data_IF_838852765150
#
_entry.id   IF_838852765150
#
_cell.length_a   1.000
_cell.length_b   1.000
_cell.length_c   1.000
_cell.angle_alpha   90.00
_cell.angle_beta   90.00
_cell.angle_gamma   90.00
#
_symmetry.space_group_name_H-M   'P 1'
#
loop_
_entity.id
_entity.type
_entity.pdbx_description
1 polymer ?
#
# COMPACT_ATOMS: atom_id res chain seq x y z
N UNK A 1 48.60 25.34 8.86
CA UNK A 1 48.37 23.90 8.46
C UNK A 1 46.51 23.93 9.20
N UNK A 2 45.90 24.92 8.43
CA UNK A 2 44.66 24.82 8.51
C UNK A 2 43.79 24.75 6.76
N UNK A 3 44.12 25.46 6.37
CA UNK A 3 43.55 25.65 4.62
C UNK A 3 43.84 23.69 4.29
N UNK A 4 44.59 22.80 3.95
CA UNK A 4 44.31 21.74 4.02
C UNK A 4 43.51 21.16 4.31
N UNK A 5 43.40 21.13 5.84
CA UNK A 5 42.85 19.87 6.38
C UNK A 5 40.92 20.06 6.10
N UNK A 6 40.89 21.19 5.42
CA UNK A 6 39.25 21.55 5.58
C UNK A 6 38.73 21.16 4.49
N UNK A 7 39.43 21.34 3.01
CA UNK A 7 39.73 20.99 1.74
C UNK A 7 39.51 19.73 1.71
N UNK A 8 40.32 18.86 1.80
CA UNK A 8 40.21 17.43 1.99
C UNK A 8 39.18 16.56 2.89
N UNK A 9 38.19 17.63 4.15
CA UNK A 9 37.04 16.92 4.66
C UNK A 9 36.16 17.39 4.16
N UNK A 10 36.00 18.19 3.34
CA UNK A 10 34.65 19.20 2.17
C UNK A 10 34.90 17.96 1.27
N UNK A 11 35.93 17.14 0.30
CA UNK A 11 36.11 16.14 -0.51
C UNK A 11 35.62 15.05 -0.25
N UNK A 12 36.15 14.60 0.87
CA UNK A 12 35.65 12.92 1.24
C UNK A 12 34.10 13.32 1.73
N UNK A 13 33.86 14.46 2.45
CA UNK A 13 32.00 14.29 1.99
C UNK A 13 31.29 14.34 0.88
N UNK A 14 31.51 14.95 0.02
CA UNK A 14 30.61 15.17 -0.99
C UNK A 14 31.39 13.84 -2.10
N UNK A 15 32.00 13.01 -1.60
CA UNK A 15 32.48 12.10 -2.67
C UNK A 15 31.59 10.57 -1.62
N UNK A 16 31.15 10.63 -0.55
CA UNK A 16 30.59 9.81 0.16
C UNK A 16 28.87 10.46 -0.14
N UNK A 17 29.01 11.84 -0.33
CA UNK A 17 27.43 11.76 -0.45
C UNK A 17 27.16 11.95 -2.15
N UNK A 18 27.62 11.63 -2.97
CA UNK A 18 28.01 11.21 -4.42
C UNK A 18 27.94 9.79 -4.18
N UNK A 19 28.69 9.05 -3.12
CA UNK A 19 28.44 7.50 -3.62
C UNK A 19 27.26 6.72 -3.21
N UNK A 20 26.44 7.69 -1.55
CA UNK A 20 24.81 7.05 -1.47
C UNK A 20 24.11 7.50 -2.67
N UNK A 21 24.42 8.58 -3.45
CA UNK A 21 23.17 8.88 -4.28
C UNK A 21 23.97 8.35 -5.64
N UNK A 22 24.62 7.03 -5.72
CA UNK A 22 25.03 6.01 -7.26
C UNK A 22 24.50 5.21 -7.20
N UNK A 23 23.86 4.95 -5.32
CA UNK A 23 23.48 3.50 -4.99
C UNK A 23 21.83 3.12 -5.12
N UNK A 24 21.27 4.33 -5.74
CA UNK A 24 19.94 4.27 -6.22
C UNK A 24 19.34 3.81 -7.27
N UNK A 25 19.71 2.44 -7.80
CA UNK A 25 19.74 2.00 -8.69
C UNK A 25 18.91 0.55 -8.96
N UNK A 26 17.65 0.79 -8.08
CA UNK A 26 16.53 -0.12 -8.51
C UNK A 26 15.92 0.03 -8.88
N UNK A 27 15.44 -1.53 -9.67
CA UNK A 27 14.85 -1.52 -11.00
C UNK A 27 13.35 -0.74 -10.66
N UNK A 28 13.24 0.48 -11.56
CA UNK A 28 12.09 0.99 -10.97
C UNK A 28 10.87 0.56 -12.31
N UNK A 29 11.02 -0.19 -12.99
CA UNK A 29 10.21 -0.64 -13.83
C UNK A 29 10.45 -1.95 -14.08
N UNK A 30 9.11 -2.90 -13.22
CA UNK A 30 8.75 -4.28 -13.33
C UNK A 30 7.92 -4.00 -14.64
N UNK A 31 8.73 -5.53 -15.01
CA UNK A 31 7.84 -6.26 -16.29
C UNK A 31 6.61 -6.48 -16.03
N UNK A 32 5.51 -6.45 -16.65
CA UNK A 32 3.76 -6.81 -16.41
C UNK A 32 3.95 -8.92 -15.92
N UNK A 33 4.98 -9.27 -16.33
CA UNK A 33 5.31 -11.02 -15.49
C UNK A 33 5.38 -10.85 -13.98
N UNK A 34 6.56 -9.74 -13.76
CA UNK A 34 7.30 -9.81 -12.62
C UNK A 34 5.62 -8.92 -11.54
N UNK A 35 5.26 -7.93 -11.95
CA UNK A 35 4.00 -7.52 -11.37
C UNK A 35 2.52 -8.86 -11.07
N UNK A 36 2.60 -9.41 -12.46
CA UNK A 36 1.41 -10.22 -11.97
C UNK A 36 1.81 -11.63 -10.88
N UNK A 37 3.12 -11.82 -10.64
CA UNK A 37 3.81 -12.62 -9.90
C UNK A 37 3.11 -12.37 -8.40
N UNK A 38 3.03 -10.70 -8.34
CA UNK A 38 2.36 -10.53 -6.84
C UNK A 38 0.90 -11.21 -6.60
N UNK A 39 0.62 -10.65 -7.42
CA UNK A 39 -1.20 -11.14 -7.80
C UNK A 39 -1.38 -13.07 -7.95
N UNK A 40 -0.26 -13.88 -8.03
CA UNK A 40 -0.39 -15.36 -8.03
C UNK A 40 -0.18 -15.69 -6.33
N UNK A 41 -1.22 -16.73 -5.85
CA UNK A 41 -0.98 -18.11 -4.95
C UNK A 41 0.40 -18.35 -5.20
N UNK A 42 1.29 -18.05 -3.72
CA UNK A 42 2.16 -19.02 -3.63
C UNK A 42 1.98 -20.66 -3.24
N UNK A 43 1.74 -21.18 -4.17
CA UNK A 43 1.54 -22.46 -4.85
C UNK A 43 2.94 -23.18 -4.19
N UNK A 44 2.93 -24.54 -3.96
CA UNK A 44 4.31 -25.25 -3.73
C UNK A 44 5.23 -25.28 -4.90
N UNK A 45 5.24 -24.29 -6.03
CA UNK A 45 6.60 -24.19 -7.00
C UNK A 45 7.86 -24.80 -5.97
N UNK A 46 8.88 -25.89 -6.46
CA UNK A 46 9.53 -26.15 -5.59
C UNK A 46 11.17 -25.43 -5.97
N UNK A 47 10.54 -24.38 -5.83
CA UNK A 47 11.70 -23.53 -5.90
C UNK A 47 11.92 -22.94 -4.59
N UNK A 48 13.87 -22.82 -4.14
CA UNK A 48 14.03 -22.81 -2.95
C UNK A 48 13.97 -20.98 -2.04
N UNK A 49 12.63 -20.70 -2.52
CA UNK A 49 12.58 -19.29 -1.83
C UNK A 49 11.99 -19.33 -0.04
N UNK A 50 12.63 -20.37 0.32
CA UNK A 50 12.62 -19.59 2.11
C UNK A 50 12.72 -18.22 1.99
N UNK A 51 13.49 -17.52 1.16
CA UNK A 51 13.40 -15.82 0.99
C UNK A 51 12.12 -15.08 0.70
N UNK A 52 10.81 -15.98 0.06
CA UNK A 52 9.84 -14.76 -0.41
C UNK A 52 9.27 -13.53 1.04
N UNK A 53 9.48 -13.06 1.18
CA UNK A 53 9.13 -11.44 2.36
C UNK A 53 7.92 -11.81 1.90
N UNK A 54 7.19 -11.31 2.80
CA UNK A 54 5.48 -11.51 3.02
C UNK A 54 5.05 -9.74 2.49
N UNK A 55 4.11 -10.21 1.49
CA UNK A 55 2.99 -9.26 0.19
C UNK A 55 2.49 -8.42 1.74
N UNK A 56 2.25 -7.32 1.24
CA UNK A 56 2.16 -5.92 1.60
C UNK A 56 1.73 -5.27 1.12
N UNK A 57 -0.15 -4.53 1.11
CA UNK A 57 -0.51 -3.41 0.48
C UNK A 57 -1.57 -2.69 0.90
N UNK A 58 -1.01 -1.24 0.62
CA UNK A 58 -1.80 -0.12 0.98
C UNK A 58 -2.91 0.52 -0.20
N UNK A 59 -4.34 0.34 0.22
CA UNK A 59 -5.33 0.80 -0.51
C UNK A 59 -5.72 2.06 -0.28
N UNK A 60 -6.19 3.27 -1.35
CA UNK A 60 -6.48 4.26 -0.56
C UNK A 60 -7.42 5.02 -1.83
N UNK A 61 -8.74 5.55 -1.60
CA UNK A 61 -9.83 6.23 -1.75
C UNK A 61 -9.73 7.81 -1.59
N UNK A 62 -8.68 8.42 -1.77
CA UNK A 62 -8.96 9.88 -1.53
C UNK A 62 -10.18 10.50 -1.55
N UNK A 63 -11.28 10.22 -1.74
CA UNK A 63 -12.09 10.95 -2.07
C UNK A 63 -13.61 10.41 -1.65
N UNK A 64 -14.65 11.46 -1.07
CA UNK A 64 -15.94 10.67 -0.74
C UNK A 64 -16.79 11.34 -1.53
N UNK A 65 -18.34 10.90 -0.92
CA UNK A 65 -19.49 11.56 -1.92
C UNK A 65 -19.65 10.46 -3.01
N UNK A 66 -21.37 10.49 -3.10
CA UNK A 66 -21.83 9.44 -3.83
C UNK A 66 -21.07 9.57 -5.42
N UNK A 67 -21.14 10.62 -6.19
CA UNK A 67 -20.71 11.52 -7.16
C UNK A 67 -19.05 10.61 -7.58
N UNK A 68 -18.34 10.22 -6.30
CA UNK A 68 -17.10 9.42 -6.45
C UNK A 68 -16.78 8.23 -6.31
N UNK A 69 -18.24 7.84 -6.53
CA UNK A 69 -18.04 5.72 -5.85
C UNK A 69 -16.99 5.17 -6.93
N UNK A 70 -16.89 5.70 -8.02
CA UNK A 70 -15.65 4.61 -8.57
C UNK A 70 -14.48 4.48 -7.54
N UNK A 71 -13.92 5.40 -7.33
CA UNK A 71 -12.68 5.67 -6.43
C UNK A 71 -13.00 4.45 -4.80
N UNK A 72 -13.91 4.59 -4.60
CA UNK A 72 -13.84 3.35 -3.69
C UNK A 72 -14.23 1.44 -3.65
N UNK A 73 -15.36 1.83 -5.25
CA UNK A 73 -15.04 0.82 -5.72
C UNK A 73 -13.71 0.04 -6.41
N UNK A 74 -12.93 1.13 -6.99
CA UNK A 74 -11.58 0.72 -7.59
C UNK A 74 -10.58 -0.18 -6.26
N UNK A 75 -10.75 0.70 -4.98
CA UNK A 75 -10.22 0.08 -3.50
C UNK A 75 -10.49 -1.13 -3.66
N UNK A 76 -12.35 -1.45 -2.86
CA UNK A 76 -12.82 -2.76 -2.76
C UNK A 76 -12.53 -3.65 -3.99
N UNK A 77 -12.08 -3.65 -5.11
CA UNK A 77 -12.05 -4.58 -5.85
C UNK A 77 -10.45 -4.90 -6.22
N UNK A 78 -9.72 -3.96 -5.90
CA UNK A 78 -8.11 -4.33 -5.60
C UNK A 78 -7.91 -5.23 -4.31
N UNK A 79 -8.68 -4.85 -3.56
CA UNK A 79 -8.89 -5.60 -2.47
C UNK A 79 -8.87 -7.25 -2.26
N UNK A 80 -9.86 -7.46 -3.12
CA UNK A 80 -10.37 -8.97 -3.87
C UNK A 80 -9.76 -9.73 -4.76
N UNK A 81 -8.81 -8.92 -5.30
CA UNK A 81 -7.76 -9.33 -6.60
C UNK A 81 -6.53 -9.69 -5.52
N UNK A 82 -6.35 -8.91 -4.75
CA UNK A 82 -5.29 -9.46 -3.57
C UNK A 82 -5.63 -10.41 -2.87
N UNK A 83 -6.63 -10.27 -2.02
CA UNK A 83 -7.03 -11.32 -1.20
C UNK A 83 -6.93 -12.73 -1.98
N UNK A 84 -7.64 -12.82 -2.97
CA UNK A 84 -7.60 -14.09 -4.11
C UNK A 84 -6.32 -14.32 -4.43
N UNK A 85 -5.51 -13.52 -4.97
CA UNK A 85 -3.74 -13.62 -4.70
C UNK A 85 -3.12 -14.83 -3.92
N UNK A 86 -4.02 -14.27 -2.25
CA UNK A 86 -3.35 -14.74 -1.45
C UNK A 86 -2.66 -14.15 -0.40
N UNK A 87 -2.78 -12.56 -0.67
CA UNK A 87 -2.04 -11.72 0.18
C UNK A 87 -3.19 -11.91 1.63
N UNK A 88 -2.78 -12.03 2.48
CA UNK A 88 -3.47 -12.19 4.21
C UNK A 88 -4.35 -10.74 4.54
N UNK A 89 -5.12 -10.85 5.13
CA UNK A 89 -5.99 -9.12 5.26
C UNK A 89 -5.41 -8.23 6.37
N UNK A 90 -4.36 -9.16 7.15
CA UNK A 90 -3.62 -8.57 8.27
C UNK A 90 -2.31 -7.35 7.34
N UNK A 91 -2.09 -7.79 6.48
CA UNK A 91 -1.15 -7.16 5.61
C UNK A 91 -1.80 -6.41 4.35
N UNK A 92 -2.74 -6.41 4.71
CA UNK A 92 -3.66 -5.47 3.25
C UNK A 92 -4.33 -3.86 4.34
N UNK A 93 -3.99 -2.88 4.12
CA UNK A 93 -4.70 -1.90 5.46
C UNK A 93 -4.98 -0.98 3.83
N UNK A 94 -6.54 -0.63 4.20
CA UNK A 94 -7.36 0.16 3.59
C UNK A 94 -7.70 1.10 4.01
N UNK A 95 -7.90 2.34 2.97
CA UNK A 95 -8.18 3.90 3.41
C UNK A 95 -9.29 3.97 2.39
N UNK A 96 -10.87 4.11 3.01
CA UNK A 96 -12.05 4.22 2.01
C UNK A 96 -12.82 4.88 3.09
N UNK A 97 -13.05 6.43 2.24
CA UNK A 97 -14.06 7.04 3.55
C UNK A 97 -15.38 6.49 4.18
N UNK A 98 -15.69 5.14 3.47
CA UNK A 98 -17.01 4.05 3.46
C UNK A 98 -18.59 4.98 3.57
N UNK A 99 -18.78 5.55 2.71
CA UNK A 99 -19.83 6.32 2.78
C UNK A 99 -20.62 6.27 1.42
N UNK A 100 -20.69 5.05 0.98
CA UNK A 100 -20.45 4.07 -0.24
C UNK A 100 -22.01 2.96 -0.56
N UNK A 101 -21.21 1.86 0.59
CA UNK A 101 -22.36 1.09 0.47
C UNK A 101 -23.73 1.39 1.47
N UNK A 102 -23.62 2.16 2.18
CA UNK A 102 -25.02 2.90 2.91
C UNK A 102 -25.42 3.74 2.49
N UNK A 103 -25.30 4.33 1.16
CA UNK A 103 -25.61 6.12 0.82
C UNK A 103 -26.98 5.64 0.24
N UNK A 104 -28.15 6.71 1.13
CA UNK A 104 -29.04 7.34 0.28
C UNK A 104 -29.56 6.57 -1.58
N UNK A 105 -28.40 7.24 -2.21
CA UNK A 105 -28.61 6.82 -3.79
C UNK A 105 -28.34 5.44 -4.11
N UNK A 106 -27.59 4.91 -3.43
CA UNK A 106 -27.29 3.59 -3.77
C UNK A 106 -28.43 2.27 -3.80
N UNK A 107 -28.94 2.53 -5.13
CA UNK A 107 -29.97 1.54 -5.39
C UNK A 107 -30.12 -0.30 -4.81
N UNK A 108 -28.33 -0.33 -4.80
CA UNK A 108 -28.44 -1.91 -3.80
C UNK A 108 -27.55 -1.69 -2.38
N UNK A 109 -28.55 -1.31 -1.81
CA UNK A 109 -27.93 -0.91 -0.24
C UNK A 109 -26.77 -1.93 -0.01
N UNK A 110 -25.99 -2.05 0.93
CA UNK A 110 -24.59 -3.04 1.67
C UNK A 110 -23.96 -3.01 0.12
N UNK A 111 -23.66 -2.73 -1.09
CA UNK A 111 -23.26 -3.47 -2.02
C UNK A 111 -22.79 -2.51 -2.98
N UNK A 112 -21.31 -2.60 -3.36
CA UNK A 112 -20.63 -1.71 -4.31
C UNK A 112 -19.89 -2.77 -5.49
N UNK A 113 -20.13 -2.54 -6.54
CA UNK A 113 -19.57 -3.34 -7.80
C UNK A 113 -19.09 -2.37 -8.65
N UNK A 114 -17.91 -3.13 -9.17
CA UNK A 114 -16.33 -1.94 -10.30
C UNK A 114 -16.96 -2.31 -11.64
N UNK A 115 -17.90 -3.13 -11.87
CA UNK A 115 -18.20 -3.25 -13.25
C UNK A 115 -19.46 -3.39 -13.52
N UNK A 116 -20.33 -2.96 -14.58
CA UNK A 116 -21.94 -2.78 -15.02
C UNK A 116 -22.48 -4.60 -14.43
N UNK A 117 -21.58 -5.71 -15.11
CA UNK A 117 -22.13 -7.24 -14.47
C UNK A 117 -21.32 -7.70 -13.08
N UNK A 118 -20.71 -7.08 -12.75
CA UNK A 118 -19.99 -7.50 -11.53
C UNK A 118 -20.58 -7.55 -10.41
N UNK A 119 -19.99 -8.77 -9.83
CA UNK A 119 -20.17 -9.15 -8.25
C UNK A 119 -19.70 -7.83 -7.09
N UNK A 120 -20.42 -8.28 -5.84
CA UNK A 120 -19.77 -7.36 -4.80
C UNK A 120 -18.70 -7.69 -4.49
N UNK A 121 -18.38 -6.29 -4.77
CA UNK A 121 -16.58 -5.90 -3.84
C UNK A 121 -16.66 -5.98 -2.75
N UNK A 122 -17.20 -5.58 -2.06
CA UNK A 122 -16.93 -4.75 -0.58
C UNK A 122 -17.27 -5.57 0.40
N UNK A 123 -18.01 -6.69 0.23
CA UNK A 123 -18.03 -7.73 1.53
C UNK A 123 -16.33 -8.20 1.67
N UNK A 124 -16.75 -8.04 3.15
CA UNK A 124 -15.25 -8.53 3.82
C UNK A 124 -13.98 -7.05 3.71
N UNK A 125 -14.38 -6.51 2.62
CA UNK A 125 -13.13 -5.27 2.93
C UNK A 125 -13.04 -4.66 4.28
N UNK A 126 -11.44 -4.69 5.13
CA UNK A 126 -11.66 -4.16 6.22
C UNK A 126 -11.68 -2.77 5.99
N UNK A 127 -12.26 -2.43 7.37
CA UNK A 127 -12.51 -1.00 7.62
C UNK A 127 -11.30 0.14 8.35
N UNK A 128 -10.02 -0.40 7.89
CA UNK A 128 -8.80 0.34 9.09
C UNK A 128 -8.81 1.79 8.96
N UNK A 129 -9.24 2.38 8.30
CA UNK A 129 -9.77 4.17 8.12
C UNK A 129 -10.63 4.57 7.54
N UNK A 130 -11.20 5.06 8.02
CA UNK A 130 -12.59 5.03 7.53
C UNK A 130 -12.79 6.79 7.70
N UNK A 131 -13.91 7.39 7.51
CA UNK A 131 -14.34 8.99 7.81
C UNK A 131 -13.06 9.84 7.43
N UNK A 132 -13.26 10.80 8.55
CA UNK A 132 -11.90 11.60 8.91
C UNK A 132 -10.37 10.87 9.27
N UNK A 133 -10.92 9.64 9.57
CA UNK A 133 -9.79 9.20 9.73
C UNK A 133 -9.07 8.42 8.22
N UNK A 134 -9.29 9.25 6.85
CA UNK A 134 -8.78 9.11 5.60
C UNK A 134 -7.99 10.45 5.73
N UNK A 135 -6.57 10.57 6.08
CA UNK A 135 -6.26 11.89 6.12
C UNK A 135 -4.60 11.34 5.93
N UNK A 136 -3.87 12.66 5.65
CA UNK A 136 -2.26 12.18 5.25
C UNK A 136 -1.39 12.44 6.27
N UNK A 137 -1.99 12.47 7.79
CA UNK A 137 -1.03 12.06 8.48
C UNK A 137 -0.80 10.51 8.96
N UNK A 138 -2.48 9.77 9.11
CA UNK A 138 -2.48 8.46 9.02
C UNK A 138 -1.82 7.71 7.99
N UNK A 139 -2.14 7.96 6.66
CA UNK A 139 -1.70 7.68 5.72
C UNK A 139 0.24 7.72 5.85
N UNK A 140 0.48 8.53 6.01
CA UNK A 140 2.05 8.44 6.36
C UNK A 140 2.72 7.60 7.46
N UNK A 141 1.93 7.83 8.54
CA UNK A 141 2.12 6.85 9.68
C UNK A 141 2.07 5.61 9.04
N UNK A 142 0.88 4.95 8.49
CA UNK A 142 0.91 3.42 7.69
C UNK A 142 2.00 2.84 7.16
N UNK A 143 2.27 4.15 5.92
CA UNK A 143 3.27 3.49 5.04
C UNK A 143 4.89 3.51 5.87
N UNK A 144 5.28 4.37 6.83
CA UNK A 144 5.91 4.20 8.07
C UNK A 144 6.61 3.35 9.13
N UNK A 145 5.46 2.72 9.02
CA UNK A 145 4.92 1.10 9.81
C UNK A 145 5.04 1.94 11.18
N UNK A 146 4.28 3.16 11.39
CA UNK A 146 5.04 4.10 12.77
C UNK A 146 3.23 3.88 13.73
N UNK A 147 3.22 2.97 14.59
CA UNK A 147 1.33 2.71 14.91
C UNK A 147 1.62 4.15 16.04
N UNK A 148 2.79 4.46 16.72
CA UNK A 148 2.29 5.79 17.90
C UNK A 148 1.91 7.11 16.70
N UNK A 149 2.23 7.63 15.66
CA UNK A 149 2.03 8.60 14.82
C UNK A 149 0.66 8.37 14.54
N UNK A 150 -0.13 7.12 14.56
CA UNK A 150 -2.09 7.20 14.32
C UNK A 150 -2.73 8.10 15.18
N UNK A 151 -3.58 8.55 14.46
CA UNK A 151 -5.00 9.07 14.93
C UNK A 151 -6.40 8.80 14.65
N UNK A 152 -6.72 7.73 15.12
CA UNK A 152 -8.11 7.36 14.95
C UNK A 152 -8.00 5.73 13.92
N UNK A 153 -8.63 5.29 13.69
CA UNK A 153 -8.82 3.67 13.09
C UNK A 153 -8.52 2.71 13.49
N UNK A 154 -8.50 1.22 12.96
CA UNK A 154 -7.79 0.55 13.66
C UNK A 154 -6.63 0.54 14.42
N UNK A 155 -5.34 1.30 14.29
CA UNK A 155 -4.31 0.81 14.24
C UNK A 155 -3.58 0.03 13.12
N UNK A 156 -3.91 -0.61 12.36
CA UNK A 156 -2.88 -1.17 11.39
C UNK A 156 -2.39 -0.31 10.40
N UNK A 157 -0.47 -1.05 10.17
CA UNK A 157 0.17 -0.05 9.47
C UNK A 157 1.03 -1.23 8.82
N UNK A 158 1.83 -0.75 7.85
CA UNK A 158 2.43 -1.76 7.53
C UNK A 158 4.38 -2.11 8.21
N UNK A 159 4.33 -2.73 8.72
CA UNK A 159 5.10 -3.27 9.79
C UNK A 159 6.41 -4.23 9.18
N UNK A 160 6.36 -3.93 7.90
CA UNK A 160 7.13 -4.79 6.82
C UNK A 160 9.15 -4.72 7.54
N UNK A 161 9.02 -5.97 6.96
CA UNK A 161 10.69 -6.43 6.99
C UNK A 161 11.48 -6.10 5.57
N UNK A 162 12.37 -5.68 6.03
CA UNK A 162 13.98 -6.00 4.71
C UNK A 162 13.27 -6.80 3.36
N UNK A 163 12.86 -7.91 3.38
CA UNK A 163 12.53 -9.12 2.26
C UNK A 163 11.03 -8.78 1.73
N UNK A 164 10.56 -7.84 2.27
CA UNK A 164 9.11 -8.19 2.43
C UNK A 164 9.03 -6.93 0.98
N UNK A 165 7.40 -7.25 0.15
CA UNK A 165 7.18 -6.42 -0.89
C UNK A 165 5.69 -5.59 -0.53
N UNK A 166 5.62 -4.22 -1.04
CA UNK A 166 4.95 -3.74 -0.76
C UNK A 166 4.07 -2.95 -2.27
N UNK A 167 2.71 -3.06 -1.89
CA UNK A 167 2.78 -2.78 -3.61
C UNK A 167 1.10 -1.25 -2.72
#
# INVERSE_FOLDING_TARGET
>A
MSRLTVTITVTVSFLALFLSLATVSGDVIRLPSQASKFFRPTENDGDDDASAGTKWAVLVAGSSGYWNYRHQADVCHAYQLLKKGGVKEENIVVFMYDDIAKNKENPRPGIIINSPNGEDVYNGVPKDYTGDDVNINNLFAVILGNKTALKGGSGKVVDSGPNDHIF
#
